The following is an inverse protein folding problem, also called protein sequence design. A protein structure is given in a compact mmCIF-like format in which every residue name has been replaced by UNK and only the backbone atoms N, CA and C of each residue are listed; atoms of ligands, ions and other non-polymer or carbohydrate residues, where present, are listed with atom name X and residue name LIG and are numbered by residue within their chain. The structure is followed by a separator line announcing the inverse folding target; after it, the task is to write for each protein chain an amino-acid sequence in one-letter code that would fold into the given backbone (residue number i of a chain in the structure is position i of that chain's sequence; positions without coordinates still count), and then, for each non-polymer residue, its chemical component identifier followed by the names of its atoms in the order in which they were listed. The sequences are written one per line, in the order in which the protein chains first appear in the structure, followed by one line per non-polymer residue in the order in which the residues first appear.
data_IF_941803884182
#
_entry.id   IF_941803884182
#
_cell.length_a   1.000
_cell.length_b   1.000
_cell.length_c   1.000
_cell.angle_alpha   90.00
_cell.angle_beta   90.00
_cell.angle_gamma   90.00
#
_symmetry.space_group_name_H-M   'P 1'
#
loop_
_entity.id
_entity.type
_entity.pdbx_description
1 polymer ?
#
# COMPACT_ATOMS: atom_id res chain seq x y z
N UNK A 1 -12.55 1.25 15.43
CA UNK A 1 -11.10 2.07 15.55
C UNK A 1 -10.37 0.38 15.18
N UNK A 2 -10.93 -0.35 13.89
CA UNK A 2 -10.52 -2.24 14.15
C UNK A 2 -10.14 -2.89 12.51
N UNK A 3 -10.06 -1.92 12.07
CA UNK A 3 -10.29 -2.74 10.01
C UNK A 3 -9.15 -1.86 9.41
N UNK A 4 -9.67 -0.75 9.11
CA UNK A 4 -9.43 0.26 8.77
C UNK A 4 -7.55 1.06 8.93
N UNK A 5 -8.00 0.85 9.79
CA UNK A 5 -6.39 1.48 10.59
C UNK A 5 -5.34 0.08 10.31
N UNK A 6 -5.60 -1.44 10.17
CA UNK A 6 -5.15 -2.21 10.08
C UNK A 6 -4.63 -2.38 8.16
N UNK A 7 -6.13 -2.30 8.02
CA UNK A 7 -5.94 -2.44 5.85
C UNK A 7 -4.84 -1.21 5.64
N UNK A 8 -4.74 -0.05 6.42
CA UNK A 8 -3.97 1.26 5.92
C UNK A 8 -2.80 1.06 6.25
N UNK A 9 -2.46 0.42 7.57
CA UNK A 9 -1.13 -0.26 7.66
C UNK A 9 -0.40 -1.05 7.42
N UNK A 10 -1.37 -1.73 6.65
CA UNK A 10 -0.81 -2.61 5.41
C UNK A 10 -0.60 -2.58 4.46
N UNK A 11 -1.34 -1.20 3.83
CA UNK A 11 -1.37 -1.14 2.50
C UNK A 11 -0.29 0.40 2.16
N UNK A 12 0.27 0.75 3.61
CA UNK A 12 1.38 1.27 4.14
C UNK A 12 2.65 0.98 4.42
N UNK A 13 3.27 -0.34 4.50
CA UNK A 13 4.05 -0.74 4.79
C UNK A 13 4.81 -1.40 3.73
N UNK A 14 6.12 -0.79 3.68
CA UNK A 14 7.38 -1.03 2.51
C UNK A 14 6.78 -2.44 2.04
N UNK A 15 6.98 -2.33 0.91
CA UNK A 15 6.58 -3.57 0.21
C UNK A 15 7.94 -4.74 0.44
N UNK A 16 7.30 -5.45 0.62
CA UNK A 16 8.11 -6.82 0.96
C UNK A 16 9.64 -6.91 0.07
N UNK A 17 10.41 -6.52 0.49
CA UNK A 17 11.61 -6.75 -0.71
C UNK A 17 12.92 -7.86 -0.28
N UNK A 18 13.62 -8.42 -1.37
CA UNK A 18 14.35 -9.70 -0.67
C UNK A 18 13.69 -10.60 -0.27
N UNK A 19 14.77 -11.49 0.26
CA UNK A 19 14.17 -13.36 0.67
C UNK A 19 12.57 -13.13 0.88
N UNK A 20 12.01 -12.04 2.01
CA UNK A 20 10.37 -12.24 2.05
C UNK A 20 9.58 -12.28 1.78
N UNK A 21 10.13 -11.26 0.27
CA UNK A 21 9.24 -11.44 -0.85
C UNK A 21 9.37 -12.63 -1.89
N UNK A 22 10.37 -13.40 -1.30
CA UNK A 22 10.62 -14.67 -1.99
C UNK A 22 9.50 -15.80 -1.45
N UNK A 23 9.84 -15.85 -0.25
CA UNK A 23 8.92 -16.99 0.55
C UNK A 23 7.32 -16.59 0.24
N UNK A 24 7.06 -15.26 0.28
CA UNK A 24 5.49 -14.90 0.41
C UNK A 24 5.12 -15.08 -1.55
N UNK A 25 6.38 -14.85 -2.56
CA UNK A 25 5.64 -15.27 -3.72
C UNK A 25 5.36 -16.66 -3.63
N UNK A 26 6.37 -17.65 -3.44
CA UNK A 26 6.51 -18.94 -3.25
C UNK A 26 5.13 -19.66 -2.43
N UNK A 27 4.28 -19.04 -1.10
CA UNK A 27 2.89 -19.30 -0.63
C UNK A 27 2.01 -18.92 -1.54
N UNK A 28 2.06 -17.63 -2.27
CA UNK A 28 0.78 -17.14 -2.61
C UNK A 28 0.95 -18.15 -4.38
N UNK A 29 2.14 -18.87 -4.89
CA UNK A 29 1.82 -20.14 -5.67
C UNK A 29 1.74 -21.34 -5.55
N UNK A 30 2.26 -21.44 -3.86
CA UNK A 30 1.78 -22.97 -3.85
C UNK A 30 0.47 -23.22 -3.26
N UNK A 31 -0.20 -22.24 -2.47
CA UNK A 31 -1.41 -22.02 -1.79
C UNK A 31 -2.40 -22.33 -2.69
N UNK A 32 -2.84 -21.55 -4.26
CA UNK A 32 -3.78 -21.85 -4.92
C UNK A 32 -3.87 -22.99 -5.81
N UNK A 33 -2.60 -23.49 -6.15
CA UNK A 33 -1.93 -25.02 -6.54
C UNK A 33 -2.67 -25.83 -5.78
N UNK A 34 -2.52 -25.47 -4.68
CA UNK A 34 -3.17 -26.84 -3.18
C UNK A 34 -4.23 -26.70 -3.03
N UNK A 35 -4.60 -25.69 -2.84
CA UNK A 35 -6.25 -25.63 -2.81
C UNK A 35 -6.75 -25.92 -3.86
N UNK A 36 -6.42 -25.92 -5.52
CA UNK A 36 -6.71 -26.01 -6.65
C UNK A 36 -7.04 -27.67 -6.65
N UNK A 37 -6.14 -28.35 -6.52
CA UNK A 37 -5.81 -29.63 -6.42
C UNK A 37 -6.51 -30.33 -5.25
N UNK A 38 -7.30 -29.94 -4.66
CA UNK A 38 -8.09 -30.30 -3.79
C UNK A 38 -9.38 -30.80 -4.29
N UNK A 39 -9.60 -29.23 -4.99
CA UNK A 39 -10.63 -29.27 -5.04
C UNK A 39 -11.62 -29.32 -6.66
N UNK A 40 -10.04 -29.86 -7.71
CA UNK A 40 -10.48 -30.77 -8.71
C UNK A 40 -11.34 -32.10 -9.20
N UNK A 41 -11.70 -32.78 -8.46
CA UNK A 41 -12.66 -33.44 -8.05
C UNK A 41 -14.02 -33.24 -8.35
N UNK A 42 -14.14 -32.00 -7.70
CA UNK A 42 -15.62 -31.68 -6.81
C UNK A 42 -16.12 -30.46 -8.12
N UNK A 43 -15.39 -29.72 -8.61
CA UNK A 43 -15.65 -28.36 -9.34
C UNK A 43 -15.76 -28.62 -10.64
N UNK A 44 -15.04 -29.57 -11.42
CA UNK A 44 -14.58 -29.55 -12.75
C UNK A 44 -13.67 -28.80 -13.10
N UNK A 45 -13.57 -29.39 -14.17
CA UNK A 45 -12.01 -28.48 -15.20
C UNK A 45 -12.38 -27.51 -15.60
N UNK A 46 -13.49 -26.64 -15.65
CA UNK A 46 -13.51 -25.75 -16.74
C UNK A 46 -13.28 -24.51 -16.25
N UNK A 47 -12.79 -24.44 -14.99
CA UNK A 47 -12.66 -22.92 -14.13
C UNK A 47 -11.16 -22.91 -13.57
N UNK A 48 -10.39 -22.86 -13.82
CA UNK A 48 -8.62 -23.30 -12.95
C UNK A 48 -8.62 -21.98 -12.42
N UNK A 49 -8.34 -20.86 -13.08
CA UNK A 49 -8.10 -19.14 -12.83
C UNK A 49 -8.99 -18.81 -11.70
N UNK A 50 -10.20 -18.97 -11.65
CA UNK A 50 -11.07 -18.20 -10.62
C UNK A 50 -9.93 -18.28 -9.36
N UNK A 51 -9.71 -19.76 -8.65
CA UNK A 51 -8.79 -19.79 -7.78
C UNK A 51 -7.28 -19.18 -7.40
N UNK A 52 -6.74 -18.34 -8.43
CA UNK A 52 -5.34 -17.62 -8.15
C UNK A 52 -5.86 -16.15 -8.13
N UNK A 53 -7.42 -15.82 -8.68
CA UNK A 53 -7.81 -14.54 -8.54
C UNK A 53 -7.76 -13.67 -7.20
N UNK A 54 -8.03 -14.49 -5.89
CA UNK A 54 -7.35 -13.63 -4.80
C UNK A 54 -5.61 -13.66 -4.22
N UNK A 55 -4.94 -14.64 -4.68
CA UNK A 55 -3.73 -14.27 -4.71
C UNK A 55 -3.44 -13.52 -5.44
N UNK A 56 -3.59 -13.29 -6.51
CA UNK A 56 -2.97 -12.52 -7.07
C UNK A 56 -3.08 -10.62 -7.19
N UNK A 57 -4.01 -10.62 -6.20
CA UNK A 57 -4.79 -9.23 -5.48
C UNK A 57 -3.48 -9.03 -4.53
N UNK A 58 -3.54 -10.44 -3.55
CA UNK A 58 -2.57 -10.50 -2.66
C UNK A 58 -0.84 -9.79 -2.95
N UNK A 59 -0.95 -10.40 -4.30
CA UNK A 59 0.62 -10.51 -4.88
C UNK A 59 0.33 -8.96 -5.02
N UNK A 60 -0.13 -8.26 -5.57
CA UNK A 60 -0.09 -6.92 -5.96
C UNK A 60 0.12 -5.71 -4.30
N UNK A 61 -0.98 -6.17 -3.60
CA UNK A 61 -0.65 -5.76 -2.25
C UNK A 61 0.26 -5.92 -1.48
N UNK A 62 1.04 -6.84 -1.58
CA UNK A 62 2.29 -6.86 -0.52
C UNK A 62 3.39 -6.85 -1.65
N UNK A 63 3.48 -7.29 -2.57
CA UNK A 63 5.12 -7.46 -3.37
C UNK A 63 5.33 -5.95 -3.90
N UNK A 64 6.52 -5.90 -4.35
CA UNK A 64 6.85 -4.60 -5.72
C UNK A 64 5.70 -4.91 -6.95
N UNK A 65 5.93 -4.25 -7.80
CA UNK A 65 5.37 -4.35 -9.17
C UNK A 65 6.08 -5.27 -9.94
N UNK A 66 7.01 -5.03 -9.90
CA UNK A 66 8.26 -6.44 -10.55
C UNK A 66 8.40 -7.67 -10.14
N UNK A 67 7.67 -7.92 -8.82
CA UNK A 67 7.94 -9.32 -7.96
C UNK A 67 6.31 -9.73 -8.38
N UNK A 68 5.72 -8.81 -7.93
CA UNK A 68 3.90 -9.10 -8.42
C UNK A 68 3.46 -9.63 -10.09
N UNK A 69 4.41 -8.95 -10.83
CA UNK A 69 4.12 -9.35 -12.27
C UNK A 69 4.71 -10.62 -12.36
N UNK A 70 6.14 -10.86 -12.01
CA UNK A 70 6.86 -11.93 -11.88
C UNK A 70 5.97 -13.34 -11.46
N UNK A 71 5.31 -12.95 -10.34
CA UNK A 71 4.48 -13.65 -9.22
C UNK A 71 2.98 -14.42 -10.15
N UNK A 72 2.12 -13.42 -10.86
CA UNK A 72 1.79 -13.63 -11.85
C UNK A 72 1.62 -14.66 -13.12
N UNK A 73 2.92 -13.90 -13.89
CA UNK A 73 3.02 -14.74 -14.77
C UNK A 73 3.76 -16.43 -14.61
N UNK A 74 4.44 -16.60 -13.64
CA UNK A 74 4.59 -17.92 -12.61
C UNK A 74 3.29 -18.92 -12.52
N UNK A 75 2.13 -17.62 -11.56
CA UNK A 75 0.93 -18.57 -11.57
C UNK A 75 0.06 -19.22 -12.84
N UNK A 76 0.68 -17.97 -13.86
CA UNK A 76 -0.12 -18.45 -14.98
C UNK A 76 0.29 -19.71 -15.90
N UNK A 77 1.99 -19.90 -15.99
CA UNK A 77 2.73 -21.05 -16.37
C UNK A 77 2.24 -22.80 -16.04
N UNK A 78 2.39 -22.03 -14.21
CA UNK A 78 2.01 -23.33 -12.84
C UNK A 78 0.29 -24.38 -13.52
N UNK A 79 -0.29 -23.17 -13.57
CA UNK A 79 -1.88 -23.54 -13.79
C UNK A 79 -1.96 -23.73 -15.31
N UNK A 80 -1.68 -23.46 -16.36
CA UNK A 80 -1.18 -23.51 -17.70
C UNK A 80 -0.26 -25.12 -18.02
N UNK A 81 0.27 -25.57 -17.22
CA UNK A 81 1.25 -27.01 -17.00
C UNK A 81 0.29 -27.87 -15.95
N UNK A 82 0.06 -27.47 -15.04
CA UNK A 82 -1.08 -28.61 -14.07
C UNK A 82 -1.74 -29.00 -14.36
N UNK A 83 -2.91 -27.95 -14.89
CA UNK A 83 -4.11 -27.75 -14.88
C UNK A 83 -4.96 -27.67 -16.85
N UNK A 84 -3.82 -27.51 -17.27
CA UNK A 84 -4.27 -28.12 -18.90
C UNK A 84 -3.34 -28.95 -19.46
N UNK A 85 -4.20 -29.78 -19.89
CA UNK A 85 -3.22 -31.35 -20.21
C UNK A 85 -2.30 -30.47 -21.38
N UNK A 86 -0.78 -30.97 -21.19
CA UNK A 86 -0.56 -31.31 -22.72
C UNK A 86 -1.32 -32.10 -23.41
N UNK A 87 -2.09 -31.71 -24.15
CA UNK A 87 -2.09 -32.28 -25.48
C UNK A 87 -1.45 -31.68 -26.53
N UNK A 88 -0.07 -32.40 -26.81
CA UNK A 88 0.72 -31.84 -27.68
C UNK A 88 0.24 -31.72 -28.83
N UNK A 89 -0.95 -31.66 -29.15
CA UNK A 89 -1.90 -31.34 -30.54
C UNK A 89 -1.51 -30.24 -30.84
N UNK A 90 -0.73 -29.48 -32.03
CA UNK A 90 -0.58 -27.96 -32.26
C UNK A 90 -2.14 -27.82 -32.81
N UNK A 91 -3.07 -28.00 -32.08
CA UNK A 91 -4.84 -27.53 -32.57
C UNK A 91 -4.90 -26.54 -31.31
N UNK A 92 -4.23 -25.20 -31.64
CA UNK A 92 -4.35 -24.47 -30.47
C UNK A 92 -6.37 -24.07 -30.10
N UNK A 93 -6.71 -24.96 -29.24
CA UNK A 93 -8.00 -24.38 -29.30
C UNK A 93 -8.73 -23.05 -28.67
N UNK A 94 -9.04 -22.30 -29.77
CA UNK A 94 -9.66 -20.68 -29.95
C UNK A 94 -9.91 -20.40 -28.06
N UNK A 95 -10.98 -21.24 -27.60
CA UNK A 95 -11.21 -21.38 -26.34
C UNK A 95 -10.29 -21.03 -24.86
N UNK A 96 -9.35 -21.72 -25.36
CA UNK A 96 -7.93 -21.50 -24.56
C UNK A 96 -7.45 -20.67 -24.77
N UNK A 97 -6.91 -19.70 -26.06
CA UNK A 97 -6.27 -18.80 -26.00
C UNK A 97 -7.21 -17.72 -25.08
N UNK A 98 -8.76 -17.35 -25.69
CA UNK A 98 -9.18 -16.51 -25.67
C UNK A 98 -9.21 -16.70 -23.61
N UNK A 99 -9.16 -17.73 -23.08
CA UNK A 99 -9.32 -17.94 -21.87
C UNK A 99 -7.77 -17.03 -21.05
N UNK A 100 -6.92 -17.57 -21.76
CA UNK A 100 -5.22 -17.01 -21.63
C UNK A 100 -5.47 -15.37 -22.01
N UNK A 101 -5.48 -15.62 -22.31
CA UNK A 101 -6.24 -13.83 -23.18
C UNK A 101 -6.69 -12.77 -22.03
N UNK A 102 -7.91 -13.18 -22.02
CA UNK A 102 -8.63 -12.64 -20.59
C UNK A 102 -8.06 -13.10 -18.97
N UNK A 103 -7.71 -13.77 -18.58
CA UNK A 103 -6.83 -14.02 -17.85
C UNK A 103 -5.84 -12.95 -16.90
N UNK A 104 -4.88 -12.84 -18.04
CA UNK A 104 -3.31 -12.80 -18.32
C UNK A 104 -3.89 -10.77 -18.38
N UNK A 105 -4.83 -10.50 -19.01
CA UNK A 105 -5.70 -9.19 -18.76
C UNK A 105 -6.05 -8.24 -17.69
N UNK A 106 -6.68 -9.54 -16.94
CA UNK A 106 -7.61 -8.94 -15.86
C UNK A 106 -6.60 -9.10 -14.69
N UNK A 107 -5.73 -10.42 -14.64
CA UNK A 107 -4.31 -10.05 -13.87
C UNK A 107 -3.31 -9.04 -13.91
N UNK A 108 -3.13 -8.44 -14.86
CA UNK A 108 -2.66 -6.94 -15.23
C UNK A 108 -3.54 -5.87 -15.01
N UNK A 109 -4.41 -6.16 -14.70
CA UNK A 109 -5.65 -4.49 -14.59
C UNK A 109 -5.78 -4.88 -13.19
N UNK A 110 -5.98 -5.81 -11.84
CA UNK A 110 -5.49 -5.66 -10.68
C UNK A 110 -4.46 -4.90 -10.20
N UNK A 111 -3.07 -5.57 -10.74
CA UNK A 111 -2.10 -5.62 -10.39
C UNK A 111 -1.94 -4.24 -10.83
N UNK A 112 -1.88 -3.33 -11.80
CA UNK A 112 -1.95 -2.07 -12.04
C UNK A 112 -2.84 -1.04 -11.35
N UNK A 113 -4.12 -1.02 -10.61
CA UNK A 113 -5.03 -0.85 -9.92
C UNK A 113 -4.51 -0.93 -8.65
N UNK A 114 -4.10 -1.81 -8.04
CA UNK A 114 -3.48 -2.14 -6.82
C UNK A 114 -2.11 -0.51 -6.54
N UNK A 115 -1.48 -0.82 -8.15
CA UNK A 115 -0.32 -0.08 -7.83
C UNK A 115 -0.49 1.60 -7.85
N UNK A 116 -1.11 1.60 -8.52
CA UNK A 116 -2.27 3.17 -9.06
C UNK A 116 -2.16 3.50 -7.47
N UNK A 117 -3.73 3.03 -6.90
CA UNK A 117 -3.92 3.28 -5.52
C UNK A 117 -2.88 3.03 -4.44
N UNK A 118 -1.78 2.33 -4.25
CA UNK A 118 -0.85 2.25 -3.68
C UNK A 118 -0.08 3.72 -3.90
N UNK A 119 0.20 4.43 -5.19
CA UNK A 119 0.82 5.16 -5.50
C UNK A 119 0.51 6.64 -4.83
N UNK A 120 -0.90 6.83 -5.36
CA UNK A 120 -2.08 7.74 -4.78
C UNK A 120 -1.88 7.70 -3.45
N UNK A 121 -1.87 6.61 -2.62
CA UNK A 121 -1.78 6.78 -1.29
C UNK A 121 -0.27 6.98 -0.72
N UNK A 122 0.69 6.75 -1.11
CA UNK A 122 1.80 6.85 -0.49
C UNK A 122 1.69 8.22 -1.27
N UNK A 123 1.66 8.90 -1.82
CA UNK A 123 1.71 10.66 -2.50
C UNK A 123 0.75 11.38 -1.68
N UNK A 124 -0.38 10.60 -0.99
CA UNK A 124 -1.35 11.55 -0.66
C UNK A 124 -0.86 11.43 1.20
N UNK A 125 -0.65 10.35 1.73
CA UNK A 125 -0.30 10.29 3.25
C UNK A 125 1.08 10.71 3.88
N UNK A 126 1.89 10.27 2.57
CA UNK A 126 3.17 11.14 3.32
C UNK A 126 3.09 12.43 3.46
N UNK A 127 3.64 12.64 4.66
CA UNK A 127 3.55 14.23 4.96
C UNK A 127 4.79 14.98 4.12
N UNK A 128 4.53 15.77 3.09
CA UNK A 128 5.84 16.77 2.68
C UNK A 128 6.58 16.04 3.71
N UNK A 129 7.95 15.24 3.34
CA UNK A 129 9.23 15.21 3.70
C UNK A 129 9.95 16.12 4.17
N UNK A 130 10.35 16.88 5.66
CA UNK A 130 11.18 18.26 5.79
C UNK A 130 12.36 17.67 5.16
N UNK A 131 12.14 17.48 3.72
CA UNK A 131 13.43 18.06 3.47
C UNK A 131 13.81 19.41 3.65
N UNK A 132 15.23 19.44 4.16
CA UNK A 132 15.68 20.66 5.08
C UNK A 132 16.00 21.89 3.87
N UNK A 133 15.12 21.69 3.29
CA UNK A 133 15.53 22.87 1.83
C UNK A 133 14.15 23.66 1.74
N UNK A 134 13.01 23.63 1.88
CA UNK A 134 11.38 24.01 2.09
C UNK A 134 10.48 22.80 3.19
N UNK A 135 10.67 23.59 4.07
CA UNK A 135 9.42 23.05 5.36
C UNK A 135 8.48 24.01 4.80
N UNK A 136 7.61 23.48 3.93
CA UNK A 136 6.35 23.91 3.85
C UNK A 136 5.39 24.99 4.61
N UNK A 137 5.00 26.27 4.73
CA UNK A 137 4.76 26.79 5.80
C UNK A 137 3.43 26.10 6.46
N UNK A 138 3.12 25.92 7.69
CA UNK A 138 2.08 25.72 8.04
C UNK A 138 1.16 26.66 8.05
N UNK A 139 0.15 26.49 7.28
CA UNK A 139 -0.69 27.92 7.63
C UNK A 139 -1.90 27.32 8.47
N UNK A 140 -1.99 28.58 9.75
CA UNK A 140 -3.35 29.12 10.51
C UNK A 140 -4.10 29.48 9.82
N UNK A 141 -5.58 28.67 9.70
CA UNK A 141 -6.66 29.68 9.56
C UNK A 141 -8.27 29.49 10.87
N UNK A 142 -8.60 30.50 10.39
CA UNK A 142 -10.08 30.48 11.32
C UNK A 142 -11.07 30.78 10.52
N UNK A 143 -11.80 30.06 10.98
CA UNK A 143 -12.96 29.61 9.69
C UNK A 143 -14.16 29.39 11.37
N UNK A 144 -15.01 29.81 11.37
CA UNK A 144 -15.99 29.39 11.78
C UNK A 144 -15.67 29.15 13.77
N UNK A 145 -14.74 30.38 14.10
CA UNK A 145 -14.65 29.68 15.58
C UNK A 145 -13.37 28.83 16.15
N UNK A 146 -13.13 28.11 14.89
CA UNK A 146 -11.89 26.99 14.73
C UNK A 146 -11.02 27.88 14.20
N UNK A 147 -9.95 26.90 14.83
CA UNK A 147 -8.30 26.99 14.76
C UNK A 147 -8.31 25.73 13.43
N UNK A 148 -7.65 25.97 12.72
CA UNK A 148 -7.49 25.01 11.75
C UNK A 148 -5.88 25.10 10.89
N UNK A 149 -4.70 24.48 11.05
CA UNK A 149 -3.62 23.74 10.15
C UNK A 149 -3.68 23.14 8.91
N UNK A 150 -3.50 24.03 7.76
CA UNK A 150 -3.31 23.52 6.61
C UNK A 150 -1.60 23.61 6.06
N UNK A 151 -1.40 23.03 5.26
CA UNK A 151 0.25 23.11 4.51
C UNK A 151 -0.30 23.23 3.09
N UNK A 152 0.94 24.10 2.96
CA UNK A 152 0.96 24.89 1.46
C UNK A 152 0.94 23.37 0.06
N UNK A 153 0.02 23.55 -0.67
CA UNK A 153 0.14 22.34 -1.97
C UNK A 153 -0.75 21.26 -1.82
N UNK A 154 -1.19 21.12 0.02
CA UNK A 154 -1.78 19.94 0.57
C UNK A 154 -3.33 20.55 0.64
N UNK A 155 -4.63 19.91 0.19
CA UNK A 155 -5.45 19.84 -0.04
C UNK A 155 -6.39 18.87 1.96
N UNK A 156 -5.05 18.75 2.47
CA UNK A 156 -5.05 18.25 3.51
C UNK A 156 -6.05 19.68 5.03
N UNK A 157 -6.87 19.25 5.42
CA UNK A 157 -6.85 20.34 6.47
C UNK A 157 -7.07 19.46 7.94
N UNK A 158 -6.40 20.05 9.03
CA UNK A 158 -6.09 19.82 10.47
C UNK A 158 -6.81 19.94 11.36
N UNK A 159 -8.13 19.87 11.90
CA UNK A 159 -8.93 20.55 12.90
C UNK A 159 -7.75 20.57 13.99
N UNK A 160 -7.68 21.83 14.67
CA UNK A 160 -7.30 22.14 15.89
C UNK A 160 -8.22 22.10 16.69
N UNK A 161 -9.25 22.64 17.08
CA UNK A 161 -10.00 22.95 18.13
C UNK A 161 -10.45 24.43 17.96
N UNK A 162 -11.09 24.55 18.79
CA UNK A 162 -11.79 26.30 19.34
C UNK A 162 -10.49 27.28 19.30
N UNK A 163 -10.87 28.38 18.99
CA UNK A 163 -9.49 29.44 18.72
C UNK A 163 -9.29 29.56 20.22
N UNK A 164 -10.08 29.72 21.14
CA UNK A 164 -9.29 29.98 22.39
C UNK A 164 -8.98 29.20 23.22
N UNK A 165 -9.11 27.62 23.06
CA UNK A 165 -8.39 26.70 23.40
C UNK A 165 -6.85 26.78 22.89
N UNK A 166 -7.27 26.89 21.40
CA UNK A 166 -5.85 26.56 20.96
C UNK A 166 -4.44 27.41 20.86
N UNK A 167 -5.62 29.29 21.24
CA UNK A 167 -4.55 30.15 21.49
C UNK A 167 -3.84 30.24 22.85
N UNK A 168 -4.59 29.43 24.43
CA UNK A 168 -4.07 29.25 25.13
C UNK A 168 -3.04 28.38 24.80
N UNK A 169 -3.38 27.32 24.77
CA UNK A 169 -2.07 26.03 24.27
C UNK A 169 -1.25 26.45 23.70
N UNK A 170 -0.91 27.44 22.63
CA UNK A 170 0.18 28.30 21.82
C UNK A 170 0.75 29.17 22.27
N UNK A 171 0.01 29.90 23.30
CA UNK A 171 0.73 30.56 24.14
C UNK A 171 2.02 29.65 25.71
N UNK A 172 0.95 28.69 25.88
CA UNK A 172 1.74 27.79 26.82
C UNK A 172 2.95 27.13 26.45
N UNK A 173 2.84 26.95 25.09
CA UNK A 173 3.85 26.45 24.57
C UNK A 173 4.87 27.11 24.39
N UNK A 174 5.16 28.60 23.56
CA UNK A 174 5.78 29.47 23.81
C UNK A 174 7.01 29.95 24.60
N UNK A 175 6.14 29.92 26.02
CA UNK A 175 6.42 30.01 27.35
C UNK A 175 7.43 28.95 27.66
N UNK A 176 7.13 27.95 27.27
CA UNK A 176 7.69 26.50 27.93
C UNK A 176 9.08 26.67 26.88
N UNK A 177 8.95 27.15 26.11
CA UNK A 177 10.19 26.97 24.74
C UNK A 177 10.87 28.21 25.38
N UNK A 178 10.44 29.52 25.70
CA UNK A 178 11.16 30.58 26.34
C UNK A 178 12.62 30.31 27.35
N UNK A 179 11.57 29.55 28.19
CA UNK A 179 12.30 29.46 28.98
C UNK A 179 12.86 28.19 29.19
N UNK A 180 12.87 27.08 28.51
CA UNK A 180 13.89 26.20 27.95
C UNK A 180 15.34 26.94 27.25
N UNK A 181 15.04 28.06 26.69
CA UNK A 181 15.92 28.76 25.84
C UNK A 181 16.96 29.43 26.97
N UNK A 182 15.98 29.80 27.89
CA UNK A 182 17.28 30.44 29.47
C UNK A 182 17.75 29.84 29.94
N UNK A 183 17.00 28.53 30.35
CA UNK A 183 17.74 27.24 31.02
C UNK A 183 19.30 26.57 30.14
N UNK A 184 19.39 26.63 28.87
CA UNK A 184 19.77 26.28 27.85
C UNK A 184 21.01 27.33 28.29
N UNK A 185 20.69 29.14 27.55
CA UNK A 185 21.95 29.26 27.74
C UNK A 185 22.48 29.49 29.20
N UNK A 186 21.96 29.58 30.46
CA UNK A 186 22.12 29.24 31.43
C UNK A 186 23.30 28.29 31.88
N UNK A 187 22.91 27.48 31.32
CA UNK A 187 24.11 26.33 31.84
C UNK A 187 25.18 26.30 30.76
N UNK A 188 24.93 26.83 29.83
CA UNK A 188 26.26 27.30 29.13
C UNK A 188 27.30 28.13 29.55
N UNK A 189 26.57 29.28 30.57
CA UNK A 189 27.38 30.32 31.10
C UNK A 189 28.53 29.93 32.26
N UNK A 190 27.87 28.75 32.90
CA UNK A 190 28.33 28.32 33.80
C UNK A 190 29.44 27.58 34.01
N UNK A 191 29.39 26.78 32.47
CA UNK A 191 30.76 25.88 32.15
C UNK A 191 31.67 26.42 31.82
N UNK A 192 31.99 27.71 31.63
CA UNK A 192 32.81 28.74 31.39
C UNK A 192 33.78 29.54 31.95
#
# INVERSE_FOLDING_TARGET
MRLIDKVSRVLLAPPASGRKALLFAIVLIAAPTGIRWLIDDIVGRGFPFFTYMPFIILAGAFLTWRNATLVSAISWIVADLLFMRPQFDLTFNVIQVIGMCIFATSAFLVIALVEAVRTIVENSLRPARPDSSFSAPVVFSLEGGQAWASWYGSHSWVRLGPEDEVAEMMRDFLAQRELADRLTSAAAKTLK
#
